data_IF_447994753262
#
_entry.id   IF_447994753262
#
_cell.length_a   1.000
_cell.length_b   1.000
_cell.length_c   1.000
_cell.angle_alpha   90.00
_cell.angle_beta   90.00
_cell.angle_gamma   90.00
#
_symmetry.space_group_name_H-M   'P 1'
#
loop_
_entity.id
_entity.type
_entity.pdbx_description
1 polymer ?
#
# COMPACT_ATOMS: atom_id res chain seq x y z
N UNK A 1 10.43 2.18 3.14
CA UNK A 1 9.85 3.46 2.63
C UNK A 1 8.58 2.66 2.42
N UNK A 2 7.22 3.41 2.29
CA UNK A 2 5.77 2.73 2.39
C UNK A 2 4.87 3.38 1.51
N UNK A 3 4.33 2.57 0.52
CA UNK A 3 3.85 2.77 -0.38
C UNK A 3 2.07 3.04 0.17
N UNK A 4 1.24 3.96 0.02
CA UNK A 4 -0.42 4.34 -0.04
C UNK A 4 -0.73 3.52 -1.62
N UNK A 5 -1.38 2.68 -1.04
CA UNK A 5 -2.37 1.93 -2.11
C UNK A 5 -3.30 2.02 -2.05
N UNK A 6 -4.69 2.87 -3.36
CA UNK A 6 -5.99 3.11 -3.35
C UNK A 6 -6.37 2.28 -4.49
N UNK A 7 -7.53 1.74 -4.46
CA UNK A 7 -8.42 0.42 -5.12
C UNK A 7 -9.61 1.68 -6.13
N UNK A 8 -9.15 1.83 -7.27
CA UNK A 8 -9.95 3.04 -7.89
C UNK A 8 -10.95 2.28 -8.95
N UNK A 9 -10.27 0.99 -9.37
CA UNK A 9 -12.00 0.18 -10.41
C UNK A 9 -12.29 -0.58 -9.41
N UNK A 10 -13.80 -0.78 -10.10
CA UNK A 10 -14.35 -2.29 -9.44
C UNK A 10 -14.00 -3.41 -10.24
N UNK A 11 -14.99 -4.61 -9.94
CA UNK A 11 -14.52 -5.88 -10.21
C UNK A 11 -15.18 -6.30 -11.57
N UNK A 12 -15.79 -5.87 -12.36
CA UNK A 12 -16.84 -6.24 -13.53
C UNK A 12 -15.29 -6.31 -14.49
N UNK A 13 -15.21 -7.83 -14.56
CA UNK A 13 -14.50 -8.16 -15.82
C UNK A 13 -13.11 -8.26 -15.48
N UNK A 14 -13.01 -8.22 -14.27
CA UNK A 14 -11.77 -8.56 -13.14
C UNK A 14 -11.14 -10.33 -13.79
N UNK A 15 -9.86 -10.25 -14.04
CA UNK A 15 -9.43 -11.99 -14.10
C UNK A 15 -9.74 -12.55 -12.69
N UNK A 16 -10.04 -13.92 -12.26
CA UNK A 16 -9.34 -14.16 -10.89
C UNK A 16 -8.91 -13.88 -10.05
N UNK A 17 -7.55 -14.65 -10.81
CA UNK A 17 -5.83 -14.11 -10.37
C UNK A 17 -5.88 -12.56 -10.14
N UNK A 18 -6.33 -11.51 -10.41
CA UNK A 18 -6.12 -10.39 -9.80
C UNK A 18 -7.10 -9.85 -8.61
N UNK A 19 -8.15 -10.52 -8.89
CA UNK A 19 -8.68 -9.93 -7.87
C UNK A 19 -8.83 -10.84 -6.78
N UNK A 20 -8.06 -12.14 -6.23
CA UNK A 20 -7.87 -12.79 -5.39
C UNK A 20 -6.73 -11.92 -4.84
N UNK A 21 -5.48 -11.52 -5.77
CA UNK A 21 -4.10 -10.69 -5.45
C UNK A 21 -4.84 -9.00 -4.54
N UNK A 22 -5.74 -8.64 -5.18
CA UNK A 22 -6.66 -7.51 -4.42
C UNK A 22 -7.34 -7.69 -2.99
N UNK A 23 -7.90 -8.67 -3.06
CA UNK A 23 -8.32 -9.23 -1.93
C UNK A 23 -7.28 -9.74 -0.84
N UNK A 24 -5.99 -10.65 -1.12
CA UNK A 24 -5.01 -10.60 -0.13
C UNK A 24 -4.76 -9.51 0.28
N UNK A 25 -4.46 -7.99 -0.32
CA UNK A 25 -4.13 -6.80 -0.48
C UNK A 25 -5.09 -5.96 0.43
N UNK A 26 -6.20 -6.68 0.70
CA UNK A 26 -6.79 -6.43 1.58
C UNK A 26 -7.98 -5.04 0.84
N UNK A 27 -7.94 -4.88 -0.20
CA UNK A 27 -8.61 -4.45 -1.39
C UNK A 27 -9.64 -4.53 -1.95
N UNK A 28 -10.81 -4.93 -0.86
CA UNK A 28 -11.73 -5.22 -1.44
C UNK A 28 -13.13 -4.47 -1.50
N UNK A 29 -12.99 -2.93 -1.86
CA UNK A 29 -13.94 -2.25 -2.24
C UNK A 29 -13.12 -1.21 -2.80
N UNK A 30 -14.03 -0.51 -4.08
CA UNK A 30 -13.24 1.22 -4.65
C UNK A 30 -13.34 1.86 -3.25
N UNK A 31 -12.49 2.74 -2.98
CA UNK A 31 -11.77 3.84 -2.32
C UNK A 31 -11.83 3.43 -0.88
N UNK A 32 -11.13 1.76 -0.82
CA UNK A 32 -10.70 1.29 0.25
C UNK A 32 -8.89 1.31 -0.02
N UNK A 33 -8.27 1.67 1.23
CA UNK A 33 -6.85 2.20 0.71
C UNK A 33 -5.85 1.63 2.27
N UNK A 34 -4.98 1.07 2.47
CA UNK A 34 -4.12 0.41 2.74
C UNK A 34 -2.44 0.80 2.87
N UNK A 35 -1.48 0.31 3.63
CA UNK A 35 -0.04 0.85 3.77
C UNK A 35 0.59 0.05 3.38
N UNK A 36 1.41 -0.38 2.89
CA UNK A 36 2.01 -1.55 2.19
C UNK A 36 3.89 -1.04 2.27
N UNK A 37 4.53 -1.37 2.69
CA UNK A 37 6.08 -1.20 2.71
C UNK A 37 6.50 -1.65 0.83
N UNK A 38 7.36 -1.19 0.79
CA UNK A 38 8.18 -0.96 -0.40
C UNK A 38 9.37 -2.78 -0.43
N UNK A 39 8.51 -3.61 -0.60
CA UNK A 39 9.84 -4.97 -0.86
C UNK A 39 9.27 -5.40 -2.15
N UNK A 40 10.40 -6.33 -2.47
CA UNK A 40 10.19 -6.95 -4.09
C UNK A 40 8.65 -8.02 -3.88
N UNK A 41 8.03 -8.43 -2.92
CA UNK A 41 6.72 -9.29 -2.86
C UNK A 41 5.79 -8.71 -2.97
N UNK A 42 5.70 -7.17 -2.45
CA UNK A 42 4.60 -6.27 -2.63
C UNK A 42 4.53 -5.51 -4.17
N UNK A 43 5.63 -5.25 -4.47
CA UNK A 43 5.83 -4.98 -6.03
C UNK A 43 5.42 -5.70 -7.02
N UNK A 44 5.94 -7.00 -6.95
CA UNK A 44 5.03 -7.78 -8.18
C UNK A 44 3.58 -7.73 -8.16
N UNK A 45 2.47 -8.15 -6.42
CA UNK A 45 1.48 -7.92 -6.28
C UNK A 45 0.96 -6.64 -6.86
N UNK A 46 1.51 -5.71 -6.84
CA UNK A 46 1.17 -4.01 -7.11
C UNK A 46 0.89 -3.87 -8.32
N UNK A 47 2.40 -4.31 -9.43
CA UNK A 47 1.93 -4.17 -11.04
C UNK A 47 1.26 -5.66 -11.81
N UNK A 48 0.98 -6.64 -10.80
CA UNK A 48 -0.08 -7.48 -11.42
C UNK A 48 -1.43 -6.97 -11.07
N UNK A 49 -1.79 -6.20 -10.33
CA UNK A 49 -3.06 -5.04 -10.36
C UNK A 49 -3.26 -3.83 -10.47
N UNK A 50 -2.30 -3.43 -11.43
CA UNK A 50 -2.44 -2.31 -11.73
C UNK A 50 -3.14 -1.35 -12.88
N UNK A 51 -4.04 -2.14 -13.16
CA UNK A 51 -4.59 -1.46 -14.08
C UNK A 51 -6.40 -1.27 -13.57
N UNK A 52 -6.25 -1.33 -11.72
CA UNK A 52 -7.05 -1.57 -11.02
C UNK A 52 -7.37 -0.81 -9.69
N UNK A 53 -5.69 -0.25 -9.56
CA UNK A 53 -4.91 0.05 -8.14
C UNK A 53 -4.22 1.29 -8.45
N UNK A 54 -4.25 2.47 -7.70
CA UNK A 54 -3.45 3.55 -8.29
C UNK A 54 -2.12 2.98 -6.51
N UNK A 55 -1.36 3.58 -6.87
CA UNK A 55 -0.07 3.73 -5.80
C UNK A 55 1.35 4.72 -5.56
N UNK A 56 1.59 5.28 -4.39
CA UNK A 56 2.22 6.23 -4.22
C UNK A 56 3.32 5.92 -2.82
N UNK A 57 4.58 6.64 -3.24
CA UNK A 57 5.49 6.81 -1.69
C UNK A 57 4.25 7.97 -0.80
N UNK A 58 4.18 8.07 0.19
CA UNK A 58 3.27 8.79 1.26
C UNK A 58 4.35 8.86 2.53
N UNK A 59 4.46 10.28 2.54
CA UNK A 59 5.12 10.62 4.34
C UNK A 59 4.19 10.50 5.53
N UNK A 60 5.52 10.72 6.26
CA UNK A 60 4.77 10.26 7.92
C UNK A 60 3.68 11.09 8.16
N UNK A 61 3.60 12.53 7.40
CA UNK A 61 2.45 13.32 8.39
C UNK A 61 1.40 13.44 7.53
N UNK A 62 0.89 13.07 5.95
CA UNK A 62 -0.07 12.07 5.88
C UNK A 62 -0.38 10.80 6.38
N UNK A 63 0.32 10.07 6.50
CA UNK A 63 0.33 8.70 6.91
C UNK A 63 -0.49 9.02 8.58
N UNK A 64 -0.33 10.18 9.49
CA UNK A 64 -0.40 10.80 10.44
C UNK A 64 -2.08 11.41 10.60
N UNK A 65 -2.52 11.94 9.48
CA UNK A 65 -3.48 12.66 8.97
C UNK A 65 -4.57 11.80 8.84
N UNK A 66 -4.13 10.27 7.78
CA UNK A 66 -5.53 8.91 7.29
C UNK A 66 -5.31 8.44 8.72
N UNK A 67 -4.15 8.12 9.42
CA UNK A 67 -4.34 7.57 10.88
C UNK A 67 -5.49 8.06 11.74
N UNK A 68 -5.56 9.25 11.76
CA UNK A 68 -6.53 10.35 13.30
C UNK A 68 -8.04 10.33 12.10
N UNK A 69 -8.32 10.44 10.81
CA UNK A 69 -8.90 10.60 10.28
C UNK A 69 -10.09 9.83 9.94
N UNK A 70 -9.22 8.73 9.24
CA UNK A 70 -9.52 7.35 9.07
C UNK A 70 -9.04 6.14 9.44
N UNK A 71 -8.36 5.79 10.20
CA UNK A 71 -8.23 4.98 11.09
C UNK A 71 -9.49 4.59 11.81
N UNK A 72 -9.64 2.70 12.07
CA UNK A 72 -10.39 2.21 12.91
C UNK A 72 -10.06 1.13 14.14
N UNK A 73 -10.78 0.87 14.79
CA UNK A 73 -10.34 -0.17 15.70
C UNK A 73 -10.82 -0.88 15.36
N UNK A 74 -10.98 -2.27 15.81
CA UNK A 74 -11.93 -3.60 16.33
C UNK A 74 -13.13 -2.72 16.88
N UNK A 75 -14.28 -3.01 16.43
CA UNK A 75 -15.71 -2.33 16.85
C UNK A 75 -15.82 -1.02 16.23
N UNK A 76 -15.79 -0.66 15.01
CA UNK A 76 -15.44 0.78 13.87
C UNK A 76 -15.12 1.87 15.02
N UNK A 77 -14.28 1.75 16.36
CA UNK A 77 -14.03 3.04 17.07
C UNK A 77 -12.55 3.83 16.37
N UNK A 78 -13.09 5.22 16.78
CA UNK A 78 -11.60 5.72 16.11
C UNK A 78 -10.19 5.53 16.55
N UNK A 79 -9.30 5.57 16.41
CA UNK A 79 -8.08 5.81 16.45
C UNK A 79 -7.59 7.32 17.11
N UNK A 80 -6.98 7.14 18.33
CA UNK A 80 -6.80 8.15 19.19
C UNK A 80 -5.45 7.83 19.90
N UNK A 81 -5.06 9.18 20.42
CA UNK A 81 -3.26 8.70 20.79
C UNK A 81 -3.65 7.55 22.11
N UNK A 82 -4.87 7.74 22.61
CA UNK A 82 -4.85 6.91 23.73
C UNK A 82 -4.90 5.26 23.40
N UNK A 83 -5.62 5.20 22.20
CA UNK A 83 -6.06 3.56 22.01
C UNK A 83 -3.96 3.23 21.20
N UNK A 84 -3.66 4.04 20.86
CA UNK A 84 -2.06 3.94 20.33
C UNK A 84 -1.24 3.57 20.96
N UNK A 85 -1.42 4.08 22.64
CA UNK A 85 -0.66 3.85 23.79
C UNK A 85 -1.03 2.57 23.95
N UNK A 86 -2.16 2.41 24.00
CA UNK A 86 -2.82 0.89 25.02
C UNK A 86 -2.64 -0.56 23.67
N UNK A 87 -2.46 -0.17 22.86
CA UNK A 87 -2.26 -1.08 21.72
C UNK A 87 -0.98 -1.63 20.75
N UNK A 88 -0.01 -0.53 21.03
CA UNK A 88 1.58 -0.82 20.64
C UNK A 88 2.66 0.17 21.46
N UNK A 89 3.69 -0.45 21.02
CA UNK A 89 4.49 0.18 21.76
C UNK A 89 5.03 1.53 21.73
N UNK A 90 4.26 2.22 20.45
CA UNK A 90 4.36 3.85 20.62
C UNK A 90 3.32 4.52 21.43
N UNK A 91 4.08 5.47 21.62
CA UNK A 91 3.43 6.62 22.45
C UNK A 91 2.31 7.44 21.71
N UNK A 92 2.52 8.11 20.95
CA UNK A 92 1.53 9.19 19.60
C UNK A 92 1.25 8.46 18.35
N UNK A 93 0.78 9.04 17.68
CA UNK A 93 0.46 8.86 16.10
C UNK A 93 1.08 9.30 15.51
N UNK A 94 2.30 10.39 15.26
CA UNK A 94 3.13 10.64 15.11
C UNK A 94 4.01 9.58 14.96
N UNK A 95 4.44 9.89 15.96
CA UNK A 95 5.70 7.61 16.43
C UNK A 95 5.82 6.57 15.25
N UNK A 96 3.79 6.47 15.86
CA UNK A 96 3.58 5.21 14.87
C UNK A 96 3.76 5.65 13.20
N UNK A 97 3.46 6.77 12.85
CA UNK A 97 3.72 7.32 11.35
C UNK A 97 4.35 7.39 11.05
N UNK A 98 5.64 7.79 11.58
CA UNK A 98 7.15 7.76 11.38
C UNK A 98 7.76 5.96 11.55
N UNK A 99 7.36 5.12 12.38
CA UNK A 99 7.88 4.03 12.11
C UNK A 99 7.42 3.33 10.62
N UNK A 100 5.59 3.57 10.32
CA UNK A 100 4.84 3.15 9.08
C UNK A 100 5.77 3.78 7.87
N UNK A 101 6.21 4.96 8.00
CA UNK A 101 7.01 5.66 6.47
C UNK A 101 8.38 5.32 6.27
N UNK A 102 8.56 4.46 7.43
CA UNK A 102 10.36 4.37 7.23
C UNK A 102 10.14 2.46 6.57
N UNK A 103 9.15 1.76 7.04
CA UNK A 103 8.90 0.39 6.57
C UNK A 103 9.21 -0.78 7.54
N UNK A 104 9.36 0.29 9.12
CA UNK A 104 9.43 -0.69 10.11
C UNK A 104 8.34 -1.70 11.07
N UNK A 105 7.29 -0.83 10.68
CA UNK A 105 6.09 -1.19 11.55
C UNK A 105 4.89 -1.15 10.62
N UNK A 106 4.09 -2.09 10.53
CA UNK A 106 2.72 -2.60 10.09
C UNK A 106 1.61 -1.75 10.45
N UNK A 107 0.28 -2.02 9.86
CA UNK A 107 -0.65 -1.36 10.52
C UNK A 107 -1.14 -2.68 11.14
N UNK A 108 -0.75 -3.90 11.15
CA UNK A 108 -1.08 -5.06 12.03
C UNK A 108 -0.70 -4.66 13.20
N UNK A 109 0.29 -4.52 13.25
CA UNK A 109 1.42 -4.54 14.75
C UNK A 109 0.68 -3.29 15.89
N UNK A 110 -0.54 -2.84 15.72
CA UNK A 110 -1.27 -1.92 16.47
C UNK A 110 -2.31 -2.91 16.62
N UNK A 111 -2.50 -3.19 18.48
CA UNK A 111 -3.65 -4.38 17.83
C UNK A 111 -5.13 -3.55 17.98
N UNK A 112 -6.27 -4.68 17.45
CA UNK A 112 -7.21 -4.74 17.04
C UNK A 112 -7.18 -3.42 16.08
N UNK A 113 -6.15 -2.59 15.27
CA UNK A 113 -6.41 -1.55 14.04
C UNK A 113 -6.83 -2.52 12.92
N UNK A 114 -7.89 -2.14 12.11
CA UNK A 114 -7.86 -2.43 11.09
C UNK A 114 -6.98 -2.05 9.86
N UNK A 115 -6.32 -3.14 8.98
CA UNK A 115 -5.60 -2.57 7.96
C UNK A 115 -6.23 -1.59 6.86
N UNK A 116 -7.18 -1.74 6.62
CA UNK A 116 -7.85 -0.90 5.47
C UNK A 116 -8.66 0.46 5.85
N UNK A 117 -8.15 1.50 5.09
CA UNK A 117 -9.02 2.70 5.09
C UNK A 117 -9.51 2.95 4.28
N UNK A 118 -11.11 3.57 4.88
CA UNK A 118 -12.25 3.75 4.17
C UNK A 118 -12.50 4.94 3.59
N UNK A 119 -11.79 5.11 2.45
CA UNK A 119 -11.46 6.97 2.02
C UNK A 119 -13.29 7.07 1.61
N UNK A 120 -13.70 8.59 1.48
CA UNK A 120 -14.67 8.53 0.66
C UNK A 120 -14.33 9.24 -0.69
N UNK A 121 -14.67 8.97 -1.48
CA UNK A 121 -15.06 9.47 -2.94
C UNK A 121 -14.05 10.68 -3.28
N UNK A 122 -13.25 11.09 -4.11
CA UNK A 122 -12.84 11.88 -4.53
C UNK A 122 -13.52 13.27 -5.07
N UNK A 123 -13.06 14.42 -3.96
CA UNK A 123 -14.01 15.24 -4.43
C UNK A 123 -13.84 16.51 -5.55
N UNK A 124 -14.53 16.84 -6.48
CA UNK A 124 -13.54 17.48 -7.36
C UNK A 124 -14.16 16.84 -9.11
N UNK A 125 -13.51 17.66 -10.18
CA UNK A 125 -13.86 17.04 -11.70
C UNK A 125 -12.62 15.36 -11.61
N UNK A 126 -12.99 14.52 -11.89
CA UNK A 126 -11.88 13.60 -12.36
C UNK A 126 -11.40 13.85 -13.26
N UNK A 127 -10.41 14.66 -13.01
CA UNK A 127 -9.40 14.13 -13.60
C UNK A 127 -9.07 12.73 -14.52
N UNK A 128 -8.96 12.40 -16.11
CA UNK A 128 -9.33 11.31 -16.34
C UNK A 128 -8.36 9.99 -15.61
N UNK A 129 -9.23 8.91 -15.46
CA UNK A 129 -8.40 8.10 -15.11
C UNK A 129 -6.89 7.54 -16.38
N UNK A 130 -6.26 8.19 -17.17
CA UNK A 130 -5.18 8.47 -18.22
C UNK A 130 -4.54 7.60 -16.94
N UNK A 131 -3.50 6.31 -17.15
CA UNK A 131 -2.99 5.36 -16.68
C UNK A 131 -1.27 6.64 -16.29
N UNK A 132 -1.27 7.10 -15.30
CA UNK A 132 -0.22 7.61 -15.25
C UNK A 132 0.44 7.34 -13.69
N UNK A 133 0.31 6.10 -13.25
CA UNK A 133 1.24 6.03 -12.31
C UNK A 133 2.51 5.02 -12.54
N UNK A 134 2.92 5.21 -13.81
CA UNK A 134 3.93 4.36 -14.60
C UNK A 134 5.77 4.95 -14.28
N UNK A 135 5.23 6.30 -13.49
CA UNK A 135 6.32 7.54 -13.36
C UNK A 135 7.81 7.14 -11.96
N UNK A 136 7.77 6.19 -11.92
CA UNK A 136 9.07 5.37 -11.19
C UNK A 136 9.31 4.43 -11.24
N UNK A 137 9.17 4.11 -13.15
CA UNK A 137 10.47 2.93 -13.11
C UNK A 137 12.08 3.95 -13.06
N UNK A 138 12.48 3.60 -12.02
CA UNK A 138 14.11 3.48 -11.77
C UNK A 138 13.89 1.69 -12.33
N UNK A 139 13.97 1.21 -13.67
CA UNK A 139 14.51 0.33 -14.02
C UNK A 139 15.81 0.00 -12.94
N UNK A 140 15.55 -1.71 -12.68
CA UNK A 140 16.95 -1.79 -11.70
C UNK A 140 17.69 -2.21 -12.79
N UNK A 141 19.01 -1.40 -13.02
CA UNK A 141 20.14 -1.51 -13.82
C UNK A 141 20.20 -3.46 -13.74
N UNK A 142 19.83 -4.28 -14.55
CA UNK A 142 20.57 -5.76 -15.18
C UNK A 142 21.72 -5.78 -15.09
N UNK A 143 22.59 -6.02 -14.17
CA UNK A 143 23.73 -6.01 -13.88
C UNK A 143 24.05 -6.98 -12.88
N UNK A 144 23.70 -8.24 -13.44
CA UNK A 144 24.47 -9.40 -13.24
C UNK A 144 24.38 -10.50 -13.98
N UNK A 145 25.56 -10.80 -14.93
CA UNK A 145 25.95 -11.85 -16.06
C UNK A 145 25.26 -12.87 -15.93
N UNK A 146 24.56 -12.98 -17.70
CA UNK A 146 24.74 -14.09 -18.16
C UNK A 146 26.20 -14.59 -18.36
N UNK A 147 27.05 -15.43 -17.74
CA UNK A 147 27.99 -15.82 -19.00
C UNK A 147 27.71 -16.57 -19.88
N UNK A 148 27.57 -15.87 -21.20
CA UNK A 148 27.61 -16.67 -22.46
C UNK A 148 28.41 -17.75 -22.42
N UNK A 149 27.95 -18.73 -23.48
CA UNK A 149 28.65 -20.43 -23.73
C UNK A 149 30.03 -20.03 -24.19
N UNK A 150 30.60 -20.14 -24.24
CA UNK A 150 32.29 -20.77 -24.60
C UNK A 150 32.34 -22.05 -25.10
N UNK A 151 32.11 -22.08 -26.08
CA UNK A 151 32.57 -23.62 -27.55
C UNK A 151 33.68 -23.52 -27.45
N UNK A 152 34.78 -24.78 -27.23
CA UNK A 152 35.20 -25.13 -27.94
C UNK A 152 36.33 -26.63 -27.35
N UNK A 153 35.89 -27.28 -27.89
CA UNK A 153 37.43 -28.39 -28.40
C UNK A 153 38.80 -28.84 -27.28
N UNK A 154 38.60 -30.09 -27.19
CA UNK A 154 39.70 -30.30 -26.88
C UNK A 154 39.79 -31.85 -26.18
#
# INVERSE_FOLDING_TARGET
>A
MTFLVIRVRSDRGVKPKIKDTMSMLNLTRVNHAVLIPDTPAYSGMLHKAKDYITWGEVDADTIATLISERGRLVGDKPVTNASVKAGSDFSTIKAVSKAIASGDAGTGDIDGMKPVFRLHPPRGPRAGVESSAALLLEEPSDSEATPSPSLLEG
#
